data_IF_025259539678
#
_entry.id   IF_025259539678
#
_cell.length_a   1.000
_cell.length_b   1.000
_cell.length_c   1.000
_cell.angle_alpha   90.00
_cell.angle_beta   90.00
_cell.angle_gamma   90.00
#
_symmetry.space_group_name_H-M   'P 1'
#
loop_
_entity.id
_entity.type
_entity.pdbx_description
1 polymer ?
#
# COMPACT_ATOMS: atom_id res chain seq x y z
N UNK A 1 39.54 -12.65 58.13
CA UNK A 1 38.97 -13.79 58.22
C UNK A 1 39.72 -14.00 56.40
N UNK A 2 41.20 -15.11 56.76
CA UNK A 2 41.25 -16.58 56.71
C UNK A 2 39.86 -16.95 55.33
N UNK A 3 40.75 -16.89 54.12
CA UNK A 3 41.35 -17.61 53.14
C UNK A 3 40.95 -19.14 52.87
N UNK A 4 40.90 -18.96 51.66
CA UNK A 4 40.90 -20.38 50.92
C UNK A 4 41.53 -20.38 49.92
N UNK A 5 42.64 -21.56 49.55
CA UNK A 5 43.72 -21.55 48.52
C UNK A 5 43.24 -23.28 47.68
N UNK A 6 43.15 -23.10 46.64
CA UNK A 6 43.16 -24.33 45.65
C UNK A 6 44.11 -24.26 44.47
N UNK A 7 45.61 -24.78 44.72
CA UNK A 7 46.22 -24.72 43.06
C UNK A 7 45.87 -25.58 42.14
N UNK A 8 46.68 -25.76 41.09
CA UNK A 8 47.72 -26.35 40.75
C UNK A 8 48.22 -26.01 39.66
N UNK A 9 49.43 -26.27 39.62
CA UNK A 9 50.78 -26.30 38.58
C UNK A 9 50.89 -26.12 36.95
N UNK A 10 51.85 -25.14 36.32
CA UNK A 10 52.57 -25.11 35.73
C UNK A 10 52.54 -25.54 34.06
N UNK A 11 53.56 -25.01 33.23
CA UNK A 11 54.56 -25.03 32.72
C UNK A 11 55.42 -24.18 32.32
N UNK A 12 56.21 -23.22 32.32
CA UNK A 12 56.67 -21.96 31.52
C UNK A 12 57.81 -23.39 30.10
N UNK A 13 57.38 -22.78 28.74
CA UNK A 13 58.04 -22.76 27.74
C UNK A 13 58.83 -21.24 27.07
N UNK A 14 59.76 -20.78 27.13
CA UNK A 14 60.64 -19.58 26.15
C UNK A 14 61.60 -20.46 25.30
N UNK A 15 61.47 -20.35 24.53
CA UNK A 15 62.56 -20.41 23.34
C UNK A 15 62.74 -19.24 22.62
N UNK A 16 64.12 -17.96 22.71
CA UNK A 16 64.03 -17.26 21.77
C UNK A 16 64.79 -16.92 20.35
N UNK A 17 64.20 -16.61 19.34
CA UNK A 17 64.73 -16.37 17.80
C UNK A 17 64.60 -14.65 17.32
N UNK A 18 65.94 -14.39 17.56
CA UNK A 18 66.56 -13.46 17.18
C UNK A 18 65.92 -13.25 15.05
N UNK A 19 65.72 -12.05 14.61
CA UNK A 19 66.11 -11.69 12.93
C UNK A 19 65.59 -10.36 13.17
N UNK A 20 66.20 -9.55 12.99
CA UNK A 20 67.45 -8.76 11.98
C UNK A 20 66.56 -7.98 10.93
N UNK A 21 66.56 -6.75 11.05
CA UNK A 21 66.12 -5.85 9.82
C UNK A 21 66.65 -5.74 8.60
N UNK A 22 65.43 -5.66 7.51
CA UNK A 22 65.73 -6.15 5.47
C UNK A 22 64.79 -4.82 5.37
N UNK A 23 65.56 -3.37 5.23
CA UNK A 23 64.64 -2.58 4.72
C UNK A 23 64.32 -2.82 3.11
N UNK A 24 63.21 -3.47 2.14
CA UNK A 24 62.89 -3.72 1.26
C UNK A 24 62.63 -2.19 0.67
N UNK A 25 62.66 -1.36 -0.06
CA UNK A 25 62.57 -0.77 -1.44
C UNK A 25 61.57 -1.58 -2.64
N UNK A 26 60.41 -1.57 -2.58
CA UNK A 26 59.13 -2.33 -3.69
C UNK A 26 58.68 -1.08 -3.99
N UNK A 27 59.25 -0.42 -5.39
CA UNK A 27 58.34 0.12 -6.06
C UNK A 27 56.40 -0.37 -6.54
N UNK A 28 55.99 0.26 -5.92
CA UNK A 28 54.34 0.21 -6.68
C UNK A 28 54.02 0.57 -7.23
N UNK A 29 52.92 -0.21 -8.72
CA UNK A 29 52.29 0.29 -9.77
C UNK A 29 51.76 1.08 -9.20
N UNK A 30 51.59 2.61 -9.97
CA UNK A 30 50.55 2.98 -9.59
C UNK A 30 49.08 3.20 -9.85
N UNK A 31 48.14 2.41 -9.45
CA UNK A 31 46.48 2.11 -10.01
C UNK A 31 46.24 3.35 -10.34
N UNK A 32 45.79 3.62 -11.23
CA UNK A 32 45.11 5.39 -11.12
C UNK A 32 43.60 4.74 -10.99
N UNK A 33 43.18 5.41 -9.60
CA UNK A 33 41.80 5.57 -8.87
C UNK A 33 41.17 6.31 -9.81
N UNK A 34 40.45 5.59 -10.60
CA UNK A 34 39.14 6.22 -11.71
C UNK A 34 38.21 6.62 -10.44
N UNK A 35 38.00 7.95 -10.38
CA UNK A 35 37.08 8.17 -9.53
C UNK A 35 35.85 8.10 -10.62
N UNK A 36 35.45 6.74 -10.24
CA UNK A 36 34.13 6.78 -10.69
C UNK A 36 32.81 6.98 -10.13
N UNK A 37 32.46 7.86 -11.13
CA UNK A 37 31.29 9.10 -10.91
C UNK A 37 29.65 8.03 -10.26
N UNK A 38 29.87 7.47 -8.80
CA UNK A 38 28.78 7.44 -8.27
C UNK A 38 27.51 8.51 -9.05
N UNK A 39 26.76 7.88 -9.68
CA UNK A 39 25.21 8.70 -10.14
C UNK A 39 24.65 8.64 -8.97
N UNK A 40 24.82 9.93 -8.57
CA UNK A 40 23.21 10.38 -7.53
C UNK A 40 22.23 9.65 -8.54
N UNK A 41 21.14 8.56 -8.53
CA UNK A 41 19.91 8.19 -8.35
C UNK A 41 19.47 9.27 -7.51
N UNK A 42 19.12 10.60 -7.70
CA UNK A 42 17.74 10.91 -7.02
C UNK A 42 16.68 10.50 -7.08
N UNK A 43 16.39 10.21 -5.66
CA UNK A 43 15.25 9.56 -5.66
C UNK A 43 14.29 9.50 -6.97
N UNK A 44 13.67 8.96 -7.93
CA UNK A 44 12.70 9.39 -8.68
C UNK A 44 11.95 9.61 -8.21
N UNK A 45 10.56 10.65 -8.14
CA UNK A 45 9.88 10.61 -7.53
C UNK A 45 8.72 9.73 -7.99
N UNK A 46 7.52 10.17 -7.28
CA UNK A 46 6.65 8.31 -7.55
C UNK A 46 6.23 9.00 -9.30
N UNK A 47 6.14 7.16 -9.49
CA UNK A 47 6.09 7.31 -11.28
C UNK A 47 4.61 7.78 -11.79
N UNK A 48 3.86 7.24 -11.01
CA UNK A 48 2.38 7.96 -11.41
C UNK A 48 1.36 8.15 -10.05
N UNK A 49 0.25 9.15 -10.16
CA UNK A 49 -0.72 9.00 -9.65
C UNK A 49 -1.84 7.62 -9.59
N UNK A 50 -1.77 7.51 -7.74
CA UNK A 50 -2.37 5.93 -7.69
C UNK A 50 -3.99 6.25 -6.74
N UNK A 51 -4.97 6.00 -7.77
CA UNK A 51 -6.40 6.23 -6.98
C UNK A 51 -6.42 4.72 -6.30
N UNK A 52 -7.27 4.48 -5.32
CA UNK A 52 -7.93 3.65 -4.65
C UNK A 52 -9.02 3.65 -4.20
N UNK A 53 -10.32 2.88 -4.72
CA UNK A 53 -11.83 2.73 -4.57
C UNK A 53 -11.43 1.00 -3.61
N UNK A 54 -12.50 1.45 -2.40
CA UNK A 54 -12.58 0.13 -1.52
C UNK A 54 -13.92 -0.06 -1.38
N UNK A 55 -14.58 -0.57 -1.54
CA UNK A 55 -16.52 -0.89 -1.86
C UNK A 55 -16.38 -2.25 -0.69
N UNK A 56 -17.38 -2.12 0.28
CA UNK A 56 -17.63 -3.66 1.42
C UNK A 56 -17.99 -4.94 0.30
N UNK A 57 -18.01 -6.09 1.28
CA UNK A 57 -18.64 -7.11 1.18
C UNK A 57 -19.39 -7.18 0.13
N UNK A 58 -18.58 -8.10 -0.72
CA UNK A 58 -19.37 -8.38 -2.10
C UNK A 58 -19.09 -9.92 -2.68
N UNK A 59 -19.90 -11.14 -3.31
CA UNK A 59 -19.54 -12.08 -3.74
C UNK A 59 -18.69 -11.66 -5.26
N UNK A 60 -17.21 -12.09 -5.33
CA UNK A 60 -16.84 -11.65 -6.56
C UNK A 60 -17.76 -11.90 -7.84
N UNK A 61 -18.60 -13.16 -7.97
CA UNK A 61 -19.54 -13.11 -9.15
C UNK A 61 -20.57 -12.54 -9.69
N UNK A 62 -20.81 -11.57 -8.26
CA UNK A 62 -21.89 -10.67 -7.67
C UNK A 62 -21.73 -9.45 -8.53
N UNK A 63 -20.46 -8.95 -8.27
CA UNK A 63 -19.74 -7.75 -8.66
C UNK A 63 -19.54 -7.78 -9.63
N UNK A 64 -19.23 -8.91 -10.33
CA UNK A 64 -18.52 -8.82 -11.73
C UNK A 64 -19.80 -9.02 -12.91
N UNK A 65 -20.84 -9.51 -12.23
CA UNK A 65 -22.46 -9.59 -12.98
C UNK A 65 -23.23 -8.06 -13.25
N UNK A 66 -22.54 -6.82 -12.19
CA UNK A 66 -22.86 -5.64 -12.45
C UNK A 66 -22.62 -5.05 -14.06
N UNK A 67 -23.11 -4.07 -14.85
CA UNK A 67 -23.21 -3.66 -15.80
C UNK A 67 -21.41 -2.62 -16.13
N UNK A 68 -21.56 -1.83 -15.23
CA UNK A 68 -20.25 -0.75 -14.91
C UNK A 68 -19.19 -1.53 -14.50
N UNK A 69 -19.51 -2.55 -13.56
CA UNK A 69 -17.82 -2.91 -12.88
C UNK A 69 -17.61 -4.29 -14.17
N UNK A 70 -18.71 -5.17 -14.61
CA UNK A 70 -18.09 -5.78 -15.76
C UNK A 70 -17.66 -5.18 -16.98
N UNK A 71 -18.13 -3.90 -17.50
CA UNK A 71 -17.58 -3.07 -18.40
C UNK A 71 -15.97 -2.57 -18.01
N UNK A 72 -15.49 -2.36 -17.05
CA UNK A 72 -14.34 -2.07 -16.44
C UNK A 72 -13.53 -3.42 -16.78
N UNK A 73 -14.00 -4.49 -16.28
CA UNK A 73 -12.87 -5.87 -16.26
C UNK A 73 -12.88 -6.22 -17.56
N UNK A 74 -14.36 -6.16 -18.89
CA UNK A 74 -14.12 -6.04 -20.06
C UNK A 74 -12.56 -5.29 -20.72
N UNK A 75 -12.67 -3.56 -20.39
CA UNK A 75 -11.92 -2.92 -21.17
C UNK A 75 -10.41 -3.12 -20.79
N UNK A 76 -10.26 -3.28 -18.87
CA UNK A 76 -8.88 -3.18 -18.48
C UNK A 76 -9.04 -4.57 -18.05
N UNK A 77 -7.81 -4.64 -17.08
CA UNK A 77 -7.66 -5.89 -16.06
C UNK A 77 -8.30 -6.35 -14.85
N UNK A 78 -8.63 -7.66 -14.86
CA UNK A 78 -9.18 -8.06 -13.84
C UNK A 78 -8.50 -9.10 -12.57
N UNK A 79 -7.60 -9.10 -11.43
CA UNK A 79 -7.44 -10.24 -11.03
C UNK A 79 -8.34 -11.49 -10.48
N UNK A 80 -8.48 -12.43 -10.84
CA UNK A 80 -9.42 -13.25 -10.62
C UNK A 80 -8.90 -14.14 -9.55
N UNK A 81 -7.93 -14.10 -9.25
CA UNK A 81 -7.38 -14.81 -8.17
C UNK A 81 -6.57 -14.15 -7.14
N UNK A 82 -7.29 -12.66 -6.42
CA UNK A 82 -7.22 -12.05 -5.62
C UNK A 82 -8.12 -12.10 -4.42
N UNK A 83 -7.54 -12.34 -2.92
CA UNK A 83 -7.84 -12.56 -1.64
C UNK A 83 -8.68 -11.63 -0.84
N UNK A 84 -9.44 -11.23 0.04
CA UNK A 84 -9.07 -11.09 1.15
C UNK A 84 -8.78 -11.31 2.34
N UNK A 85 -8.29 -10.78 3.96
CA UNK A 85 -7.50 -11.47 4.87
C UNK A 85 -8.64 -11.65 5.90
N UNK A 86 -10.16 -12.03 5.97
CA UNK A 86 -11.07 -12.39 6.36
C UNK A 86 -12.10 -11.07 7.18
N UNK A 87 -13.23 -11.55 8.04
CA UNK A 87 -13.95 -10.30 8.44
C UNK A 87 -13.31 -10.52 9.51
N UNK A 88 -13.73 -9.37 10.46
CA UNK A 88 -15.01 -8.32 9.52
C UNK A 88 -13.61 -6.92 8.62
N UNK A 89 -14.63 -6.24 8.23
CA UNK A 89 -13.99 -5.13 7.40
C UNK A 89 -12.89 -4.49 7.91
N UNK A 90 -12.60 -4.24 9.07
CA UNK A 90 -11.77 -3.03 9.69
C UNK A 90 -10.63 -3.47 9.39
N UNK A 91 -9.74 -4.84 9.50
CA UNK A 91 -8.60 -5.93 9.49
C UNK A 91 -8.29 -5.54 8.08
N UNK A 92 -9.05 -5.48 7.15
CA UNK A 92 -8.60 -5.66 6.10
C UNK A 92 -7.96 -4.56 5.22
N UNK A 93 -9.18 -2.92 5.08
CA UNK A 93 -8.59 -1.72 5.59
C UNK A 93 -6.95 -1.54 5.92
N UNK A 94 -6.67 -1.76 7.70
CA UNK A 94 -5.41 -2.04 8.03
C UNK A 94 -4.30 -2.49 7.28
N UNK A 95 -4.78 -3.82 6.62
CA UNK A 95 -3.96 -4.55 6.59
C UNK A 95 -3.48 -3.99 4.70
N UNK A 96 -4.06 -2.81 3.74
CA UNK A 96 -4.23 -2.47 2.56
C UNK A 96 -3.09 -0.92 2.93
N UNK A 97 -3.16 -0.54 4.31
CA UNK A 97 -2.67 0.67 4.40
C UNK A 97 -1.83 0.74 5.10
N UNK A 98 -1.48 -0.71 6.08
CA UNK A 98 0.04 -0.60 6.81
C UNK A 98 0.87 -2.09 6.90
N UNK A 99 0.07 -2.86 5.80
CA UNK A 99 0.37 -4.30 5.75
C UNK A 99 0.37 -4.92 6.98
N UNK A 100 -0.48 -4.39 8.06
CA UNK A 100 -0.69 -5.71 9.09
C UNK A 100 -2.14 -5.15 9.10
N UNK A 101 -2.81 -6.27 10.30
CA UNK A 101 -4.17 -5.87 10.22
C UNK A 101 -4.02 -5.66 12.10
N UNK A 102 -3.09 -5.97 12.42
CA UNK A 102 -2.27 -5.21 14.34
C UNK A 102 -2.85 -6.62 15.20
N UNK A 103 -3.28 -7.82 14.50
CA UNK A 103 -3.96 -8.63 15.61
C UNK A 103 -5.26 -8.31 15.80
N UNK A 104 -6.03 -7.09 15.24
CA UNK A 104 -7.30 -6.75 15.46
C UNK A 104 -8.16 -7.86 14.80
N UNK A 105 -9.44 -8.04 15.54
CA UNK A 105 -10.29 -8.53 14.77
C UNK A 105 -11.68 -8.56 14.89
N UNK A 106 -12.03 -7.31 15.11
CA UNK A 106 -13.89 -6.43 15.18
C UNK A 106 -13.61 -5.60 14.44
N UNK A 107 -14.98 -4.42 14.30
CA UNK A 107 -14.71 -3.65 13.59
C UNK A 107 -14.96 -2.08 14.61
N UNK A 108 -14.29 -1.98 16.04
CA UNK A 108 -14.30 -1.31 17.26
C UNK A 108 -12.88 -0.39 16.88
N UNK A 109 -12.80 0.73 17.41
CA UNK A 109 -11.69 1.97 17.30
C UNK A 109 -10.77 1.06 18.37
N UNK A 110 -9.47 1.11 17.33
CA UNK A 110 -8.33 0.88 18.41
C UNK A 110 -7.08 1.89 18.42
N UNK A 111 -6.42 2.58 19.11
CA UNK A 111 -5.40 3.30 18.71
C UNK A 111 -4.61 2.70 18.64
N UNK A 112 -3.81 3.04 17.34
CA UNK A 112 -2.07 2.36 16.62
C UNK A 112 -1.12 3.34 16.51
N UNK A 113 0.09 3.23 16.48
CA UNK A 113 1.30 4.22 16.65
C UNK A 113 0.86 4.64 15.04
N UNK A 114 1.58 6.14 15.12
CA UNK A 114 1.79 6.66 13.80
C UNK A 114 2.37 5.64 12.98
N UNK A 115 1.77 5.55 11.63
CA UNK A 115 2.39 4.42 11.03
C UNK A 115 1.13 4.62 9.48
N UNK A 116 1.24 3.34 8.60
CA UNK A 116 0.67 3.10 7.93
C UNK A 116 1.21 4.34 6.42
N UNK A 117 0.30 4.15 5.33
CA UNK A 117 1.28 4.49 3.74
C UNK A 117 0.74 6.22 3.81
N UNK A 118 0.08 6.44 4.66
CA UNK A 118 -0.50 8.00 4.75
C UNK A 118 0.62 8.80 5.53
N UNK A 119 0.96 8.51 6.72
CA UNK A 119 2.26 8.54 7.19
C UNK A 119 3.71 8.58 6.82
N UNK A 120 3.54 7.51 6.12
CA UNK A 120 5.14 7.73 4.96
C UNK A 120 5.02 8.84 4.04
N UNK A 121 3.63 9.00 3.07
CA UNK A 121 3.55 9.99 2.21
C UNK A 121 4.35 11.03 2.66
N UNK A 122 3.15 11.17 3.94
CA UNK A 122 3.58 12.34 4.25
C UNK A 122 4.81 13.52 4.83
N UNK A 123 5.72 12.27 5.76
CA UNK A 123 6.90 12.71 5.73
C UNK A 123 7.86 12.38 4.31
N UNK A 124 7.60 11.62 3.31
CA UNK A 124 8.45 11.56 2.14
C UNK A 124 7.81 13.25 1.59
N UNK A 125 6.94 13.99 1.82
CA UNK A 125 6.50 15.11 1.45
C UNK A 125 5.73 14.72 -0.24
N UNK A 126 5.26 13.44 -0.04
CA UNK A 126 4.29 13.00 -0.98
C UNK A 126 3.15 13.26 -0.45
N UNK A 127 2.00 14.36 -1.43
CA UNK A 127 0.81 15.21 -1.23
C UNK A 127 -0.17 13.51 -1.75
N UNK A 128 -0.96 13.04 -0.23
CA UNK A 128 -1.96 12.34 -0.40
C UNK A 128 -3.43 13.01 -0.04
N UNK A 129 -4.50 12.51 -0.32
CA UNK A 129 -5.90 12.36 0.09
C UNK A 129 -6.64 10.90 0.63
N UNK A 130 -7.48 10.89 1.53
CA UNK A 130 -8.61 10.16 1.89
C UNK A 130 -10.02 10.84 1.66
N UNK A 131 -10.71 10.63 0.51
CA UNK A 131 -11.69 11.16 -0.22
C UNK A 131 -12.73 10.28 0.56
N UNK A 132 -13.52 10.47 1.66
CA UNK A 132 -14.73 9.62 2.80
C UNK A 132 -15.96 10.05 2.27
N UNK A 133 -16.88 9.42 1.35
CA UNK A 133 -18.23 10.26 1.43
C UNK A 133 -19.34 9.89 2.89
N UNK A 134 -19.95 10.93 3.02
CA UNK A 134 -20.77 11.42 4.12
C UNK A 134 -19.73 12.27 5.45
N UNK A 135 -18.28 11.94 5.32
CA UNK A 135 -17.18 12.72 6.40
C UNK A 135 -17.90 14.26 6.09
N UNK A 136 -18.22 14.73 7.34
CA UNK A 136 -17.92 16.11 7.76
C UNK A 136 -16.86 16.88 8.46
N UNK A 137 -15.67 16.73 8.24
CA UNK A 137 -14.75 17.04 9.26
C UNK A 137 -13.70 16.81 10.02
N UNK A 138 -15.15 15.48 11.25
CA UNK A 138 -14.43 14.95 12.16
C UNK A 138 -14.85 13.21 12.17
N UNK A 139 -13.64 12.86 12.05
CA UNK A 139 -13.50 10.96 11.84
C UNK A 139 -14.00 10.38 13.16
N UNK A 140 -14.20 11.00 14.02
CA UNK A 140 -15.00 10.32 14.96
C UNK A 140 -16.24 10.36 15.07
N UNK A 141 -16.57 11.71 14.91
CA UNK A 141 -18.60 12.28 14.52
C UNK A 141 -18.72 12.65 13.65
N UNK A 142 -18.66 12.15 12.23
CA UNK A 142 -19.26 11.99 11.09
C UNK A 142 -20.46 11.44 11.28
N UNK A 143 -21.60 11.73 10.42
CA UNK A 143 -22.49 11.25 10.91
C UNK A 143 -22.98 9.98 9.56
N UNK A 144 -23.92 9.07 9.29
CA UNK A 144 -24.12 8.32 8.07
C UNK A 144 -24.32 9.35 6.97
N UNK A 145 -23.57 8.96 5.87
CA UNK A 145 -23.40 7.57 5.44
C UNK A 145 -21.85 7.24 5.59
N UNK A 146 -21.43 8.08 6.75
CA UNK A 146 -19.91 7.70 7.02
C UNK A 146 -19.70 6.64 7.99
N UNK A 147 -18.73 5.68 7.48
CA UNK A 147 -18.44 4.75 8.92
C UNK A 147 -16.66 5.10 8.87
N UNK A 148 -16.63 4.82 10.45
CA UNK A 148 -14.84 4.84 11.11
C UNK A 148 -14.37 3.83 10.34
N UNK A 149 -14.63 2.85 10.69
CA UNK A 149 -14.36 1.26 10.33
C UNK A 149 -14.28 1.12 9.00
N UNK A 150 -14.46 2.07 7.79
CA UNK A 150 -13.91 1.61 6.58
C UNK A 150 -12.79 3.28 6.23
N UNK A 151 -12.59 3.67 7.49
CA UNK A 151 -11.89 4.94 7.49
C UNK A 151 -10.47 4.15 8.56
N UNK A 152 -8.89 3.86 7.83
CA UNK A 152 -8.03 3.37 8.08
C UNK A 152 -7.04 4.33 8.95
N UNK A 153 -6.99 5.76 8.07
CA UNK A 153 -6.27 6.72 8.66
C UNK A 153 -6.22 7.27 10.10
N UNK A 154 -7.69 8.00 10.56
CA UNK A 154 -7.50 8.00 12.09
C UNK A 154 -6.70 7.21 13.42
N UNK A 155 -6.60 5.42 13.04
CA UNK A 155 -6.84 4.62 13.79
C UNK A 155 -4.99 4.93 14.16
N UNK A 156 -4.08 5.39 12.68
CA UNK A 156 -3.15 6.00 13.00
C UNK A 156 -2.32 6.84 13.62
N UNK A 157 -2.00 6.94 14.95
CA UNK A 157 -1.58 8.17 16.22
C UNK A 157 -2.64 8.55 16.99
N UNK A 158 -3.99 7.56 16.64
CA UNK A 158 -5.61 8.43 17.48
C UNK A 158 -6.08 9.81 16.81
N UNK A 159 -5.55 10.06 15.78
CA UNK A 159 -5.68 11.52 15.67
C UNK A 159 -6.70 11.36 13.99
N UNK A 160 -7.69 12.39 13.47
CA UNK A 160 -8.17 12.68 12.58
C UNK A 160 -7.20 13.19 11.47
N UNK A 161 -6.57 13.12 10.90
CA UNK A 161 -5.48 13.38 9.93
C UNK A 161 -6.28 14.11 8.74
N UNK A 162 -5.61 15.98 8.62
CA UNK A 162 -6.24 16.91 7.62
C UNK A 162 -6.64 16.50 6.29
N UNK A 163 -5.62 14.82 5.97
CA UNK A 163 -5.50 14.38 4.90
C UNK A 163 -7.22 13.75 4.54
N UNK A 164 -7.98 13.31 5.54
CA UNK A 164 -8.81 13.19 5.06
C UNK A 164 -10.05 14.05 5.07
N UNK A 165 -10.49 13.89 4.06
CA UNK A 165 -11.45 15.18 3.23
C UNK A 165 -12.72 14.55 2.66
N UNK A 166 -13.90 15.51 3.33
CA UNK A 166 -15.45 15.03 2.37
C UNK A 166 -14.75 14.81 0.99
N UNK A 167 -15.72 13.34 0.33
CA UNK A 167 -15.95 13.07 -1.09
C UNK A 167 -16.31 14.25 -2.11
N UNK A 168 -16.75 15.11 -1.55
CA UNK A 168 -17.09 16.77 -2.46
C UNK A 168 -15.83 17.39 -2.94
N UNK A 169 -14.77 17.25 -2.14
CA UNK A 169 -13.54 17.76 -2.91
C UNK A 169 -12.72 17.39 -3.84
N UNK A 170 -13.07 16.23 -4.23
CA UNK A 170 -12.53 14.96 -4.98
C UNK A 170 -12.07 15.25 -6.61
N UNK A 171 -13.34 16.01 -6.79
CA UNK A 171 -13.59 16.24 -8.28
C UNK A 171 -12.59 17.99 -8.39
N UNK A 172 -12.80 18.99 -7.47
CA UNK A 172 -11.90 19.69 -7.22
C UNK A 172 -10.65 19.85 -7.50
N UNK A 173 -9.80 18.85 -6.74
CA UNK A 173 -8.29 18.49 -6.45
C UNK A 173 -8.09 17.83 -7.85
N UNK A 174 -9.11 16.82 -8.09
CA UNK A 174 -8.77 16.43 -9.38
C UNK A 174 -8.48 16.93 -10.78
N UNK A 175 -9.13 18.10 -10.62
CA UNK A 175 -9.24 19.59 -11.58
C UNK A 175 -7.76 20.09 -11.46
N UNK A 176 -7.30 20.55 -10.29
CA UNK A 176 -6.39 21.51 -9.85
C UNK A 176 -4.94 20.79 -9.78
N UNK A 177 -5.03 20.55 -8.55
CA UNK A 177 -3.67 19.76 -7.77
C UNK A 177 -3.98 18.48 -7.55
N UNK A 178 -3.98 16.97 -8.25
CA UNK A 178 -4.27 15.85 -7.73
C UNK A 178 -3.22 15.19 -7.27
N UNK A 179 -3.42 14.67 -6.20
CA UNK A 179 -2.18 14.14 -4.51
C UNK A 179 -2.31 12.67 -5.49
N UNK A 180 -0.50 12.60 -5.08
CA UNK A 180 -0.16 11.29 -5.72
C UNK A 180 -0.80 10.34 -5.12
N UNK A 181 -1.36 10.25 -3.75
CA UNK A 181 -2.10 9.04 -3.38
C UNK A 181 -3.83 9.20 -3.50
N UNK A 182 -4.75 9.06 -3.83
CA UNK A 182 -6.41 9.01 -3.73
C UNK A 182 -6.91 7.77 -3.01
N UNK A 183 -7.09 8.19 -1.90
CA UNK A 183 -7.85 6.70 -1.29
C UNK A 183 -9.36 7.36 -1.54
N UNK A 184 -10.20 6.80 -1.67
CA UNK A 184 -11.87 6.93 -2.08
C UNK A 184 -12.46 5.40 -1.07
N UNK A 185 -12.99 6.31 -0.20
CA UNK A 185 -14.29 5.18 0.48
C UNK A 185 -16.00 5.70 -0.17
N UNK A 186 -16.72 4.83 -0.57
CA UNK A 186 -18.11 5.00 -0.57
C UNK A 186 -19.02 5.49 0.78
N UNK A 187 -19.68 5.71 1.13
CA UNK A 187 -20.74 6.04 1.85
C UNK A 187 -21.10 4.61 2.19
N UNK A 188 -21.83 4.00 3.31
CA UNK A 188 -22.83 2.50 3.68
C UNK A 188 -23.83 2.49 2.36
N UNK A 189 -24.33 3.56 2.16
CA UNK A 189 -25.26 2.90 0.91
C UNK A 189 -24.49 2.71 -0.49
N UNK A 190 -23.78 3.90 -0.35
CA UNK A 190 -23.10 3.40 -1.92
C UNK A 190 -21.92 2.25 -2.01
N UNK A 191 -21.39 1.43 -0.65
CA UNK A 191 -20.07 0.91 -1.21
C UNK A 191 -20.72 -0.55 -1.35
N UNK A 192 -21.63 -0.62 -1.02
CA UNK A 192 -22.74 -2.16 -2.13
C UNK A 192 -22.81 -3.34 -0.99
N UNK A 193 -22.87 -2.93 0.31
CA UNK A 193 -23.41 -4.05 1.59
C UNK A 193 -24.72 -2.83 1.91
N UNK A 194 -25.06 -2.13 2.21
CA UNK A 194 -26.38 -1.98 3.20
C UNK A 194 -27.71 -1.08 1.73
N UNK A 195 -26.93 -0.52 0.64
CA UNK A 195 -28.29 -0.66 -0.23
C UNK A 195 -28.22 -1.45 -1.95
N UNK A 196 -26.57 -2.23 -1.39
CA UNK A 196 -26.53 -3.69 -2.22
C UNK A 196 -26.00 -3.07 -3.64
N UNK A 197 -25.41 -3.82 -4.14
CA UNK A 197 -24.27 -3.75 -5.60
C UNK A 197 -24.67 -3.69 -6.52
N UNK A 198 -25.66 -3.52 -6.32
CA UNK A 198 -26.26 -2.40 -7.86
C UNK A 198 -25.94 -0.67 -7.55
N UNK A 199 -26.36 -0.79 -6.22
CA UNK A 199 -26.48 1.22 -5.87
C UNK A 199 -24.69 1.29 -5.81
N UNK A 200 -23.95 0.57 -5.59
CA UNK A 200 -22.40 0.38 -5.98
C UNK A 200 -22.08 0.46 -7.47
N UNK A 201 -22.57 -0.05 -7.90
CA UNK A 201 -22.24 -0.40 -9.37
C UNK A 201 -22.38 1.15 -9.87
N UNK A 202 -23.45 1.77 -9.66
CA UNK A 202 -24.37 3.24 -10.06
C UNK A 202 -23.01 4.08 -9.76
N UNK A 203 -22.83 4.11 -8.68
CA UNK A 203 -22.12 5.24 -7.94
C UNK A 203 -20.71 5.25 -8.63
N UNK A 204 -19.97 3.88 -8.31
CA UNK A 204 -18.76 3.66 -9.76
C UNK A 204 -19.20 4.43 -10.81
N UNK A 205 -19.92 4.24 -11.62
CA UNK A 205 -20.16 4.64 -12.90
C UNK A 205 -20.04 6.00 -13.44
N UNK A 206 -20.72 6.62 -11.77
CA UNK A 206 -19.69 8.24 -11.88
C UNK A 206 -18.96 9.09 -11.28
N UNK A 207 -18.66 7.98 -10.37
CA UNK A 207 -17.06 8.31 -9.94
C UNK A 207 -16.07 8.06 -10.73
N UNK A 208 -15.77 7.05 -11.41
CA UNK A 208 -15.06 6.63 -12.03
C UNK A 208 -14.41 7.35 -13.33
N UNK A 209 -15.61 8.05 -13.77
CA UNK A 209 -14.98 8.33 -14.90
C UNK A 209 -14.24 10.24 -14.60
N UNK A 210 -14.94 10.81 -13.19
CA UNK A 210 -14.29 11.66 -13.04
C UNK A 210 -12.76 11.67 -12.66
N UNK A 211 -12.05 10.48 -12.32
CA UNK A 211 -10.78 9.97 -12.29
C UNK A 211 -10.13 9.48 -13.75
N UNK A 212 -10.50 8.63 -14.64
CA UNK A 212 -10.25 8.41 -15.57
C UNK A 212 -10.45 9.45 -16.90
N UNK A 213 -10.91 10.59 -16.73
CA UNK A 213 -10.88 11.92 -17.30
C UNK A 213 -10.15 12.76 -16.73
N UNK A 214 -9.32 12.74 -15.60
CA UNK A 214 -8.77 13.53 -15.02
C UNK A 214 -7.43 13.86 -15.60
N UNK A 215 -6.41 14.59 -15.34
CA UNK A 215 -4.95 14.80 -15.68
C UNK A 215 -4.35 14.08 -15.11
N UNK A 216 -4.30 13.63 -14.12
CA UNK A 216 -3.30 12.53 -12.78
C UNK A 216 -3.70 11.31 -13.94
N UNK A 217 -4.39 10.56 -14.06
CA UNK A 217 -5.04 9.55 -15.17
C UNK A 217 -4.73 9.11 -15.97
N UNK A 218 -4.67 10.44 -16.69
CA UNK A 218 -4.10 10.23 -18.68
C UNK A 218 -2.46 11.03 -18.56
N UNK A 219 -1.96 10.83 -17.27
CA UNK A 219 -0.41 11.18 -17.29
C UNK A 219 0.20 9.56 -16.37
N UNK A 220 0.13 8.34 -17.04
CA UNK A 220 -0.20 7.05 -16.93
C UNK A 220 -0.41 6.99 -15.43
N UNK A 221 -1.84 7.85 -14.57
CA UNK A 221 -2.29 7.09 -13.48
C UNK A 221 -2.87 5.81 -13.26
N UNK A 222 -3.24 5.43 -12.32
CA UNK A 222 -3.37 3.91 -12.33
C UNK A 222 -4.91 4.17 -11.06
N UNK A 223 -5.73 3.55 -11.54
CA UNK A 223 -7.05 3.14 -10.23
C UNK A 223 -6.93 1.61 -10.18
N UNK A 224 -7.20 1.29 -8.82
CA UNK A 224 -7.18 0.23 -8.54
C UNK A 224 -8.76 0.25 -7.54
N UNK A 225 -9.81 -0.68 -8.16
CA UNK A 225 -10.94 -1.29 -7.45
C UNK A 225 -11.35 -2.26 -6.78
N UNK A 226 -11.16 -2.49 -5.21
CA UNK A 226 -11.59 -3.57 -4.77
C UNK A 226 -12.44 -3.79 -3.55
N UNK A 227 -12.91 -4.90 -3.33
CA UNK A 227 -13.73 -4.93 -2.32
C UNK A 227 -13.03 -5.46 -0.50
N UNK A 228 -13.58 -4.79 0.36
CA UNK A 228 -12.79 -5.32 1.33
C UNK A 228 -12.88 -6.80 2.13
N UNK A 229 -13.96 -7.30 1.83
CA UNK A 229 -14.21 -8.94 1.94
C UNK A 229 -15.28 -9.56 1.13
N UNK A 230 -15.23 -10.68 1.36
CA UNK A 230 -16.33 -11.58 0.37
C UNK A 230 -17.32 -11.97 1.52
N UNK A 231 -18.36 -11.74 0.98
CA UNK A 231 -19.55 -12.58 1.85
C UNK A 231 -19.84 -13.97 0.96
N UNK A 232 -19.28 -14.58 0.38
CA UNK A 232 -19.32 -16.06 -0.14
C UNK A 232 -18.68 -17.27 0.59
N UNK A 233 -17.53 -16.71 1.81
CA UNK A 233 -16.83 -17.77 2.68
C UNK A 233 -15.93 -18.02 1.79
N UNK A 234 -15.33 -17.82 0.80
CA UNK A 234 -14.31 -18.52 -0.03
C UNK A 234 -13.29 -17.46 0.06
N UNK A 235 -13.02 -15.97 0.51
CA UNK A 235 -12.26 -15.24 1.15
C UNK A 235 -12.01 -14.32 -0.67
N UNK A 236 -12.92 -14.44 -1.86
CA UNK A 236 -12.40 -14.09 -2.89
C UNK A 236 -13.35 -12.72 -3.72
N UNK A 237 -12.62 -11.38 -3.51
CA UNK A 237 -12.85 -10.69 -3.70
C UNK A 237 -12.36 -9.57 -5.48
N UNK A 238 -13.01 -8.97 -6.12
CA UNK A 238 -12.04 -8.30 -7.40
C UNK A 238 -11.18 -7.14 -6.39
N UNK A 239 -10.68 -7.55 -7.99
CA UNK A 239 -9.40 -6.42 -8.15
C UNK A 239 -9.30 -6.39 -9.29
N UNK A 240 -10.22 -4.95 -9.68
CA UNK A 240 -10.05 -4.36 -11.04
C UNK A 240 -8.51 -3.41 -10.92
N UNK A 241 -7.61 -3.45 -12.27
CA UNK A 241 -6.51 -2.49 -12.30
C UNK A 241 -7.12 -1.64 -13.64
N UNK A 242 -7.56 -0.51 -13.39
CA UNK A 242 -7.78 0.65 -14.58
C UNK A 242 -6.93 1.35 -14.75
N UNK A 243 -5.74 0.68 -15.77
CA UNK A 243 -5.10 1.52 -16.49
C UNK A 243 -4.90 1.53 -18.12
N UNK A 244 -4.34 2.45 -18.76
CA UNK A 244 -4.58 2.45 -20.13
C UNK A 244 -4.01 1.21 -20.72
N UNK A 245 -3.03 0.74 -20.41
CA UNK A 245 -2.22 -0.53 -21.06
C UNK A 245 -2.47 -2.03 -20.02
N UNK A 246 -3.27 -2.04 -19.21
CA UNK A 246 -3.69 -2.92 -18.87
C UNK A 246 -4.78 -3.37 -19.27
N UNK A 247 -5.16 -4.44 -20.08
CA UNK A 247 -6.19 -5.75 -20.06
C UNK A 247 -6.12 -6.41 -20.10
N UNK A 248 -7.35 -7.57 -19.54
CA UNK A 248 -7.24 -9.29 -19.35
C UNK A 248 -7.34 -9.98 -17.78
N UNK A 249 -6.96 -10.76 -17.83
CA UNK A 249 -6.74 -11.49 -16.57
C UNK A 249 -5.59 -11.59 -15.63
N UNK A 250 -5.83 -11.08 -14.42
CA UNK A 250 -4.30 -11.78 -13.75
C UNK A 250 -4.81 -13.16 -12.80
N UNK A 251 -3.90 -13.63 -13.09
CA UNK A 251 -4.83 -15.11 -12.38
C UNK A 251 -3.40 -15.31 -11.03
N UNK A 252 -2.34 -14.89 -11.37
CA UNK A 252 -1.44 -14.93 -9.56
C UNK A 252 -2.03 -14.93 -8.45
N UNK A 253 -2.22 -15.58 -7.21
CA UNK A 253 -2.40 -15.79 -6.23
C UNK A 253 -1.75 -14.04 -5.53
N UNK A 254 -2.77 -12.79 -5.21
CA UNK A 254 -2.79 -11.62 -4.93
C UNK A 254 -4.21 -11.68 -3.53
N UNK A 255 -3.65 -10.74 -2.03
CA UNK A 255 -3.95 -10.25 -1.30
C UNK A 255 -3.95 -8.75 -0.95
N UNK A 256 -4.71 -8.39 0.09
CA UNK A 256 -4.72 -6.62 0.58
C UNK A 256 -3.27 -6.55 0.80
N UNK A 257 -2.28 -7.50 1.27
CA UNK A 257 -0.77 -7.19 1.34
C UNK A 257 -0.25 -6.97 -0.05
N UNK A 258 -0.40 -7.91 -1.40
CA UNK A 258 -0.66 -7.49 -2.54
C UNK A 258 -0.67 -5.83 -2.84
N UNK A 259 -2.16 -5.78 -2.57
CA UNK A 259 -2.44 -3.91 -2.99
C UNK A 259 -1.41 -3.22 -2.42
N UNK A 260 -1.30 -3.43 -1.16
CA UNK A 260 -0.37 -2.56 -0.35
C UNK A 260 0.89 -2.61 -0.69
N UNK A 261 1.87 -3.34 -1.11
CA UNK A 261 2.96 -3.40 -2.02
C UNK A 261 3.13 -2.72 -3.02
N UNK A 262 1.89 -3.06 -3.95
CA UNK A 262 2.04 -2.31 -5.12
C UNK A 262 1.93 -0.86 -5.49
N UNK A 263 1.16 -0.67 -4.13
CA UNK A 263 0.91 0.73 -4.20
C UNK A 263 1.93 1.86 -3.71
N UNK A 264 3.10 0.88 -2.83
CA UNK A 264 4.53 1.29 -2.13
C UNK A 264 5.48 1.60 -2.86
N UNK A 265 5.03 0.56 -4.08
CA UNK A 265 6.39 0.55 -4.82
C UNK A 265 5.77 2.29 -6.01
N UNK A 266 4.40 1.61 -6.52
CA UNK A 266 4.00 3.05 -7.13
C UNK A 266 4.52 4.35 -7.10
N UNK A 267 4.45 4.54 -5.56
CA UNK A 267 4.98 5.61 -5.06
C UNK A 267 6.27 5.85 -4.42
N UNK A 268 6.96 4.92 -5.18
CA UNK A 268 8.88 4.71 -4.20
C UNK A 268 8.77 4.91 -2.73
N UNK A 269 7.57 4.31 -1.75
CA UNK A 269 8.01 4.36 -0.37
C UNK A 269 8.06 3.03 -0.38
N UNK A 270 9.09 2.91 1.26
CA UNK A 270 8.89 1.38 1.89
C UNK A 270 8.03 0.63 1.50
N UNK A 271 7.53 -0.58 1.78
CA UNK A 271 6.35 -1.45 1.80
C UNK A 271 6.51 -1.67 3.52
N UNK A 272 5.17 -1.62 3.92
CA UNK A 272 5.16 -1.86 5.35
C UNK A 272 4.90 -2.77 5.49
N UNK A 273 4.72 -3.59 7.31
CA UNK A 273 4.17 -4.85 7.15
C UNK A 273 4.55 -5.97 6.54
N UNK A 274 3.99 -6.72 6.37
CA UNK A 274 3.90 -8.00 6.04
C UNK A 274 3.96 -7.69 4.04
N UNK A 275 3.42 -6.98 3.58
CA UNK A 275 3.71 -5.98 2.11
C UNK A 275 4.91 -6.32 1.72
N UNK A 276 5.75 -6.36 2.61
CA UNK A 276 7.66 -6.17 2.35
C UNK A 276 7.97 -7.96 1.81
N UNK A 277 7.05 -8.88 1.69
CA UNK A 277 7.16 -9.98 1.39
C UNK A 277 6.15 -10.53 0.08
N UNK A 278 5.12 -9.63 0.34
CA UNK A 278 4.01 -9.62 -0.87
C UNK A 278 3.95 -9.36 -2.31
N UNK A 279 3.62 -10.08 -3.19
CA UNK A 279 3.95 -10.76 -4.74
C UNK A 279 3.03 -8.55 -4.96
N UNK A 280 4.15 -8.04 -5.67
CA UNK A 280 2.81 -6.41 -6.36
C UNK A 280 2.86 -6.87 -7.66
N UNK A 281 2.35 -5.84 -8.18
CA UNK A 281 1.82 -6.04 -10.09
C UNK A 281 2.39 -4.81 -10.35
N UNK A 282 3.76 -4.21 -9.58
CA UNK A 282 4.30 -3.30 -10.52
C UNK A 282 5.14 -3.63 -11.33
N UNK A 283 5.17 -5.36 -11.94
CA UNK A 283 6.07 -5.62 -12.90
C UNK A 283 4.78 -5.71 -14.50
N UNK A 284 3.77 -6.19 -13.95
CA UNK A 284 2.82 -6.19 -14.56
C UNK A 284 2.35 -4.95 -15.19
N UNK A 285 2.16 -3.70 -14.47
CA UNK A 285 2.09 -2.43 -14.55
C UNK A 285 2.74 -1.66 -15.61
N UNK A 286 3.92 -2.06 -15.41
CA UNK A 286 5.38 -1.33 -15.82
C UNK A 286 5.50 -2.64 -17.42
N UNK A 287 5.01 -3.51 -17.54
CA UNK A 287 4.91 -4.14 -19.16
C UNK A 287 3.73 -3.95 -19.75
N UNK A 288 2.54 -3.44 -19.47
CA UNK A 288 1.22 -3.24 -19.76
C UNK A 288 0.57 -4.51 -20.57
N UNK A 289 1.11 -5.65 -19.96
CA UNK A 289 0.59 -6.79 -20.16
C UNK A 289 0.17 -7.57 -18.53
N UNK A 290 -1.17 -8.17 -18.25
CA UNK A 290 -1.44 -9.33 -17.71
C UNK A 290 -0.42 -10.54 -17.56
N UNK A 291 -0.24 -11.11 -16.16
CA UNK A 291 0.88 -12.63 -16.68
C UNK A 291 0.17 -13.36 -16.00
#
# INVERSE_FOLDING_TARGET
MLCDITTVRRVRAVVPVLLAFAVATACQPAVQGGTGSTASVSPTGPSRHVFVIVLENTPYQLALAQPYISSLADRYAVASNYHDLGEPSLPNYLAMTSGSTWGISDNEFHPLPATGIGNQLTSAGLSWKAYMEGFTGDCFDSPYPYALKHNPFPYYGDVCPPNVVPMTDLVTDLNSNPPWMSWITPGLCNDGHDCGVRTADRWLSEVVPQITSSSAWKKDGVLFITWDESSAGDSRVPLLVVAPKMKGEITMRLDHYSLSATVSDLLHVPRLGQAKQATSLTRQLQAGRPS
#
